data_IF_967024994119
#
_entry.id   IF_967024994119
#
_cell.length_a   1.000
_cell.length_b   1.000
_cell.length_c   1.000
_cell.angle_alpha   90.00
_cell.angle_beta   90.00
_cell.angle_gamma   90.00
#
_symmetry.space_group_name_H-M   'P 1'
#
loop_
_entity.id
_entity.type
_entity.pdbx_description
1 polymer ?
#
# COMPACT_ATOMS: atom_id res chain seq x y z
N UNK A 1 -16.01 -8.91 22.20
CA UNK A 1 -16.70 -9.99 21.44
C UNK A 1 -15.62 -11.40 21.73
N UNK A 2 -16.64 -12.31 21.07
CA UNK A 2 -16.14 -13.82 21.14
C UNK A 2 -15.57 -13.98 19.79
N UNK A 3 -14.10 -14.76 19.14
CA UNK A 3 -13.86 -14.88 18.30
C UNK A 3 -14.67 -15.44 16.86
N UNK A 4 -15.66 -16.11 17.24
CA UNK A 4 -16.47 -16.56 16.24
C UNK A 4 -17.52 -15.09 16.02
N UNK A 5 -17.60 -14.54 16.68
CA UNK A 5 -18.15 -12.72 16.26
C UNK A 5 -17.31 -12.00 15.52
N UNK A 6 -16.23 -11.77 16.27
CA UNK A 6 -15.02 -11.27 14.86
C UNK A 6 -15.51 -12.30 13.89
N UNK A 7 -14.94 -12.95 13.65
CA UNK A 7 -14.85 -13.56 12.18
C UNK A 7 -16.23 -13.61 11.22
N UNK A 8 -17.56 -13.71 11.92
CA UNK A 8 -18.83 -12.88 11.49
C UNK A 8 -18.83 -11.64 11.12
N UNK A 9 -18.16 -10.20 11.43
CA UNK A 9 -17.79 -9.52 11.36
C UNK A 9 -16.69 -9.31 10.52
N UNK A 10 -15.84 -9.74 10.60
CA UNK A 10 -15.15 -10.21 9.46
C UNK A 10 -15.45 -10.09 7.89
N UNK A 11 -16.08 -11.22 7.84
CA UNK A 11 -16.46 -11.94 6.51
C UNK A 11 -18.17 -11.19 6.20
N UNK A 12 -18.44 -10.28 6.93
CA UNK A 12 -19.68 -9.32 6.89
C UNK A 12 -19.24 -8.03 6.11
N UNK A 13 -17.64 -7.50 6.54
CA UNK A 13 -17.42 -6.09 6.07
C UNK A 13 -17.71 -5.73 4.64
N UNK A 14 -17.95 -5.30 4.19
CA UNK A 14 -18.45 -4.85 2.73
C UNK A 14 -16.92 -3.95 1.81
N UNK A 15 -16.18 -3.15 2.98
CA UNK A 15 -15.33 -2.79 2.20
C UNK A 15 -14.11 -3.66 2.31
N UNK A 16 -13.83 -4.22 2.71
CA UNK A 16 -12.92 -5.81 2.00
C UNK A 16 -11.62 -5.60 3.35
N UNK A 17 -11.30 -4.26 4.13
CA UNK A 17 -10.67 -3.94 5.04
C UNK A 17 -10.29 -4.76 5.62
N UNK A 18 -11.42 -5.32 6.69
CA UNK A 18 -11.27 -6.20 7.67
C UNK A 18 -10.83 -7.53 7.35
N UNK A 19 -10.29 -7.95 6.13
CA UNK A 19 -9.76 -9.66 5.81
C UNK A 19 -7.94 -9.14 5.46
N UNK A 20 -7.68 -7.60 5.33
CA UNK A 20 -6.58 -7.16 4.98
C UNK A 20 -5.59 -6.91 6.32
N UNK A 21 -6.41 -6.71 7.70
CA UNK A 21 -5.58 -7.16 9.24
C UNK A 21 -5.11 -8.40 9.38
N UNK A 22 -4.16 -8.27 10.37
CA UNK A 22 -3.50 -9.29 10.87
C UNK A 22 -5.04 -9.90 12.28
N UNK A 23 -4.85 -11.25 11.76
CA UNK A 23 -5.83 -12.03 12.85
C UNK A 23 -6.02 -11.81 14.15
N UNK A 24 -4.12 -11.90 14.44
CA UNK A 24 -4.04 -12.27 15.80
C UNK A 24 -4.14 -10.42 16.38
N UNK A 25 -3.68 -9.23 15.80
CA UNK A 25 -4.32 -8.39 16.14
C UNK A 25 -5.76 -7.70 16.44
N UNK A 26 -6.61 -8.22 15.38
CA UNK A 26 -8.00 -7.89 15.58
C UNK A 26 -8.81 -8.88 16.55
N UNK A 27 -7.82 -10.04 17.26
CA UNK A 27 -8.32 -11.08 18.05
C UNK A 27 -7.57 -10.32 19.14
N UNK A 28 -7.06 -9.50 19.89
CA UNK A 28 -5.97 -9.45 20.60
C UNK A 28 -7.04 -7.89 21.22
N UNK A 29 -7.41 -7.11 19.96
CA UNK A 29 -7.94 -5.63 20.22
C UNK A 29 -9.62 -5.78 20.63
N UNK A 30 -10.09 -6.87 19.93
CA UNK A 30 -11.07 -7.04 19.62
C UNK A 30 -12.35 -7.94 20.89
N UNK A 31 -11.36 -9.10 21.18
CA UNK A 31 -11.68 -9.69 22.03
C UNK A 31 -11.03 -10.06 23.47
N UNK A 32 -9.98 -9.27 23.03
CA UNK A 32 -8.97 -9.70 24.42
C UNK A 32 -8.90 -8.34 25.29
N UNK A 33 -8.41 -7.10 24.77
CA UNK A 33 -8.02 -6.09 25.18
C UNK A 33 -9.30 -5.07 25.75
N UNK A 34 -10.75 -4.92 24.17
CA UNK A 34 -11.47 -4.05 24.51
C UNK A 34 -12.89 -5.04 24.78
N UNK A 35 -13.02 -6.46 24.33
CA UNK A 35 -14.26 -6.87 24.33
C UNK A 35 -15.21 -6.16 23.62
N UNK A 36 -15.43 -5.50 22.60
CA UNK A 36 -16.45 -4.47 22.19
C UNK A 36 -16.71 -4.20 20.76
N UNK A 37 -18.01 -4.35 20.05
CA UNK A 37 -18.17 -4.50 18.70
C UNK A 37 -18.06 -3.43 18.38
N UNK A 38 -18.00 -2.26 18.90
CA UNK A 38 -18.16 -0.95 18.63
C UNK A 38 -16.56 -0.94 18.05
N UNK A 39 -15.45 -1.52 19.10
CA UNK A 39 -14.20 -1.14 18.68
C UNK A 39 -13.68 -1.42 17.31
N UNK A 40 -14.57 -2.98 16.73
CA UNK A 40 -13.94 -3.19 15.45
C UNK A 40 -14.36 -2.02 14.52
N UNK A 41 -16.05 -1.67 14.69
CA UNK A 41 -16.63 -0.79 13.66
C UNK A 41 -15.74 0.33 13.63
N UNK A 42 -15.19 0.87 15.03
CA UNK A 42 -14.57 2.37 15.08
C UNK A 42 -13.07 1.91 14.57
N UNK A 43 -12.56 1.04 14.15
CA UNK A 43 -10.96 0.92 13.93
C UNK A 43 -10.85 0.53 12.53
N UNK A 44 -12.23 -0.31 12.04
CA UNK A 44 -12.38 -0.01 10.58
C UNK A 44 -12.67 1.28 9.41
N UNK A 45 -13.29 2.04 10.55
CA UNK A 45 -14.08 3.30 9.98
C UNK A 45 -12.51 4.45 10.15
N UNK A 46 -11.98 4.50 11.15
CA UNK A 46 -10.77 4.80 11.16
C UNK A 46 -9.27 4.62 10.46
N UNK A 47 -9.30 3.46 9.86
CA UNK A 47 -8.08 2.78 8.92
C UNK A 47 -8.95 3.05 7.47
N UNK A 48 -10.04 2.85 7.36
CA UNK A 48 -10.53 3.85 5.92
C UNK A 48 -10.23 5.33 5.66
N UNK A 49 -10.78 5.80 6.47
CA UNK A 49 -10.82 7.27 6.67
C UNK A 49 -9.20 7.89 6.25
N UNK A 50 -8.16 6.84 7.20
CA UNK A 50 -6.58 6.97 6.98
C UNK A 50 -6.17 6.77 5.47
N UNK A 51 -6.40 5.10 5.48
CA UNK A 51 -6.84 5.55 3.62
C UNK A 51 -7.03 6.01 2.60
N UNK A 52 -8.01 6.47 3.02
CA UNK A 52 -8.41 7.97 2.41
C UNK A 52 -7.64 9.26 1.81
N UNK A 53 -7.28 9.49 3.04
CA UNK A 53 -6.38 10.75 2.79
C UNK A 53 -5.18 10.37 2.60
N UNK A 54 -4.64 8.90 2.45
CA UNK A 54 -3.22 8.99 1.97
C UNK A 54 -3.45 8.74 0.45
N UNK A 55 -4.24 8.41 -0.01
CA UNK A 55 -5.11 8.33 -1.20
C UNK A 55 -4.96 9.69 -1.93
N UNK A 56 -5.87 10.36 -1.19
CA UNK A 56 -5.70 11.67 -1.65
C UNK A 56 -4.35 12.68 -1.63
N UNK A 57 -3.46 12.13 -0.86
CA UNK A 57 -2.26 12.75 -1.13
C UNK A 57 -1.10 12.48 -1.68
N UNK A 58 -1.28 11.33 -2.28
CA UNK A 58 -0.91 10.39 -3.38
C UNK A 58 -1.65 10.79 -4.78
N UNK A 59 -2.64 10.91 -4.86
CA UNK A 59 -3.27 11.82 -5.97
C UNK A 59 -3.07 13.12 -6.43
N UNK A 60 -2.37 13.62 -5.80
CA UNK A 60 -1.66 15.14 -5.69
C UNK A 60 -0.54 15.58 -5.75
N UNK A 61 0.56 14.19 -6.03
CA UNK A 61 2.10 14.30 -5.94
C UNK A 61 2.71 14.78 -6.92
N UNK A 62 3.44 15.73 -7.23
CA UNK A 62 4.09 16.33 -8.30
C UNK A 62 5.12 15.31 -8.91
N UNK A 63 5.46 14.82 -8.21
CA UNK A 63 7.17 13.92 -8.15
C UNK A 63 6.67 12.37 -7.81
N UNK A 64 7.70 11.77 -8.91
CA UNK A 64 7.67 10.43 -8.13
C UNK A 64 7.82 9.94 -7.01
N UNK A 65 7.77 8.84 -6.46
CA UNK A 65 8.18 8.14 -5.09
C UNK A 65 7.84 6.74 -5.76
N UNK A 66 8.80 6.05 -4.89
CA UNK A 66 9.15 4.58 -4.76
C UNK A 66 7.50 3.64 -4.14
N UNK A 67 7.23 2.88 -5.16
CA UNK A 67 5.58 2.04 -4.76
C UNK A 67 5.03 2.74 -6.15
N UNK A 68 5.12 3.85 -6.74
CA UNK A 68 4.08 4.45 -7.38
C UNK A 68 4.14 3.73 -8.84
N UNK A 69 3.13 3.56 -9.51
CA UNK A 69 3.42 2.52 -11.13
C UNK A 69 3.79 3.87 -11.94
N UNK A 70 4.22 2.96 -13.07
CA UNK A 70 4.97 3.30 -14.28
C UNK A 70 4.82 2.08 -15.02
N UNK A 71 4.65 2.85 -16.44
CA UNK A 71 4.31 2.79 -17.89
C UNK A 71 5.46 2.54 -18.44
N UNK A 72 6.02 1.27 -18.92
CA UNK A 72 7.52 1.43 -19.17
C UNK A 72 7.75 0.89 -21.23
N UNK A 73 7.36 0.16 -21.17
CA UNK A 73 6.74 -0.44 -22.59
C UNK A 73 4.91 -0.51 -23.01
N UNK A 74 4.67 -0.42 -24.34
CA UNK A 74 3.30 -0.28 -25.01
C UNK A 74 2.28 -1.04 -24.27
N UNK A 75 1.74 -1.10 -23.12
CA UNK A 75 0.57 -1.49 -21.78
C UNK A 75 1.07 -2.17 -21.04
N UNK A 76 3.03 -2.00 -20.54
CA UNK A 76 3.39 -2.70 -19.22
C UNK A 76 3.55 -1.85 -18.12
N UNK A 77 3.34 -2.21 -17.08
CA UNK A 77 2.62 -1.54 -15.86
C UNK A 77 4.27 -2.19 -15.15
N UNK A 78 4.94 -1.40 -13.96
CA UNK A 78 5.33 -1.95 -12.66
C UNK A 78 5.07 -0.95 -11.91
N UNK A 79 6.01 -1.50 -10.62
CA UNK A 79 6.23 -0.24 -9.25
C UNK A 79 7.74 -0.03 -9.67
N UNK A 80 7.96 1.28 -9.31
CA UNK A 80 9.09 2.06 -8.78
C UNK A 80 9.61 0.86 -7.18
N UNK A 81 10.52 0.13 -7.52
CA UNK A 81 11.52 -0.06 -5.91
C UNK A 81 12.97 0.55 -6.24
N UNK A 82 13.27 1.13 -5.37
CA UNK A 82 14.77 2.29 -5.09
C UNK A 82 15.83 1.23 -5.20
N UNK A 83 17.01 1.13 -6.03
CA UNK A 83 18.66 0.53 -5.69
C UNK A 83 18.95 1.43 -4.81
N UNK A 84 18.84 1.17 -3.35
CA UNK A 84 19.65 2.30 -2.55
C UNK A 84 20.92 2.15 -2.55
N UNK A 85 21.95 1.87 -3.67
CA UNK A 85 23.58 1.42 -3.59
C UNK A 85 23.85 2.70 -5.01
N UNK A 86 23.06 2.73 -5.83
CA UNK A 86 23.37 3.52 -7.10
C UNK A 86 22.08 4.79 -7.27
N UNK A 87 21.65 5.31 -6.36
CA UNK A 87 20.09 6.50 -6.50
C UNK A 87 19.39 6.25 -7.71
N UNK A 88 19.32 4.83 -8.27
CA UNK A 88 18.80 4.75 -9.24
C UNK A 88 17.60 3.31 -9.04
N UNK A 89 16.42 3.49 -9.98
CA UNK A 89 15.56 2.97 -9.54
C UNK A 89 15.12 1.62 -10.49
N UNK A 90 14.46 0.34 -9.92
CA UNK A 90 13.99 -0.58 -10.97
C UNK A 90 12.69 -0.68 -10.44
N UNK A 91 12.17 -1.61 -11.53
CA UNK A 91 10.49 -1.78 -12.05
C UNK A 91 10.59 -3.56 -11.73
N UNK A 92 9.33 -3.41 -10.42
CA UNK A 92 9.10 -4.63 -10.35
C UNK A 92 7.43 -4.68 -10.24
N UNK A 93 7.16 -5.89 -10.65
CA UNK A 93 5.53 -6.52 -10.34
C UNK A 93 5.25 -7.03 -9.08
N UNK A 94 6.06 -7.73 -7.87
CA UNK A 94 6.19 -8.48 -7.17
C UNK A 94 6.11 -7.49 -5.29
N UNK A 95 7.08 -6.62 -5.55
CA UNK A 95 7.10 -5.31 -4.55
C UNK A 95 5.94 -4.74 -3.75
N UNK A 96 5.62 -5.00 -2.19
CA UNK A 96 4.61 -4.57 -1.60
C UNK A 96 4.79 -3.31 -1.14
N UNK A 97 3.88 -2.66 -1.28
CA UNK A 97 4.37 -1.20 -0.89
C UNK A 97 3.52 -0.49 0.59
N UNK A 98 4.56 -0.13 1.36
CA UNK A 98 3.76 0.27 2.47
C UNK A 98 3.34 2.13 2.16
N UNK A 99 2.40 2.10 2.82
CA UNK A 99 2.12 3.77 2.83
C UNK A 99 2.33 4.51 4.42
N UNK A 100 2.14 6.04 4.13
CA UNK A 100 1.95 6.38 5.49
C UNK A 100 1.21 7.75 4.79
N UNK A 101 0.67 8.60 6.49
CA UNK A 101 0.41 9.93 6.34
C UNK A 101 1.22 10.73 5.48
N UNK A 102 0.89 12.18 4.86
CA UNK A 102 1.67 12.54 3.95
C UNK A 102 1.30 12.13 2.57
N UNK A 103 0.69 10.61 2.54
CA UNK A 103 0.72 9.75 1.71
C UNK A 103 2.39 9.49 1.05
N UNK A 104 3.18 9.36 2.07
CA UNK A 104 4.58 9.05 1.59
C UNK A 104 4.22 6.89 0.89
N UNK A 105 5.53 7.15 0.52
CA UNK A 105 4.99 5.57 0.07
C UNK A 105 6.60 4.83 -0.17
N UNK A 106 6.44 3.44 0.11
CA UNK A 106 8.18 3.03 0.02
C UNK A 106 7.60 1.52 -0.25
N UNK A 107 8.77 0.84 -1.00
CA UNK A 107 8.62 -0.40 -1.46
C UNK A 107 8.80 -1.31 -0.09
N UNK A 108 7.85 -1.78 0.62
CA UNK A 108 8.01 -2.79 1.87
C UNK A 108 8.57 -4.18 1.53
N UNK A 109 9.94 -4.03 1.62
CA UNK A 109 10.08 -5.67 1.77
C UNK A 109 11.69 -5.89 0.69
N UNK A 110 12.86 -6.37 0.85
CA UNK A 110 13.80 -7.11 -0.33
C UNK A 110 13.13 -8.44 -0.98
N UNK A 111 11.84 -8.08 -1.42
CA UNK A 111 11.28 -8.62 -2.51
C UNK A 111 12.19 -9.08 -3.92
N UNK A 112 13.29 -10.51 -3.31
CA UNK A 112 13.88 -10.16 -4.67
C UNK A 112 13.75 -10.36 -6.37
N UNK A 113 12.67 -9.82 -7.27
CA UNK A 113 12.24 -9.77 -8.19
C UNK A 113 12.87 -10.71 -9.50
N UNK A 114 12.97 -11.44 -9.70
CA UNK A 114 13.90 -12.54 -10.86
C UNK A 114 13.47 -11.93 -12.26
N UNK A 115 12.22 -11.41 -12.00
CA UNK A 115 11.63 -11.20 -13.58
C UNK A 115 11.89 -9.84 -13.80
N UNK A 116 12.59 -8.71 -13.22
CA UNK A 116 12.80 -7.61 -13.64
C UNK A 116 13.12 -7.38 -15.39
N UNK A 117 12.18 -6.66 -15.68
CA UNK A 117 12.46 -6.09 -17.27
C UNK A 117 13.76 -5.55 -17.25
N UNK A 118 14.74 -6.06 -18.48
CA UNK A 118 16.14 -5.93 -18.60
C UNK A 118 15.87 -4.40 -19.31
N UNK A 119 15.74 -3.32 -18.68
CA UNK A 119 15.80 -1.96 -18.82
C UNK A 119 16.87 -1.02 -18.85
N UNK A 120 17.68 -0.10 -20.18
CA UNK A 120 18.62 0.06 -19.67
C UNK A 120 18.64 1.37 -18.68
N UNK A 121 19.43 1.30 -17.67
CA UNK A 121 19.77 1.66 -16.50
C UNK A 121 19.70 3.43 -16.64
N UNK A 122 20.42 4.22 -17.67
CA UNK A 122 20.11 5.69 -17.86
C UNK A 122 19.02 6.05 -17.91
N UNK A 123 18.11 4.96 -18.53
CA UNK A 123 16.11 5.22 -18.52
C UNK A 123 15.64 5.23 -16.91
N UNK A 124 16.08 4.52 -15.83
CA UNK A 124 15.87 4.26 -14.77
C UNK A 124 16.41 5.18 -13.60
N UNK A 125 16.12 6.56 -14.21
CA UNK A 125 16.12 7.90 -13.25
C UNK A 125 14.90 8.39 -12.91
N UNK A 126 14.42 9.00 -11.93
CA UNK A 126 13.30 9.17 -11.64
C UNK A 126 13.29 10.68 -12.29
N UNK A 127 13.63 11.57 -13.41
CA UNK A 127 13.83 12.84 -13.89
C UNK A 127 13.24 12.46 -15.44
N UNK A 128 13.06 10.92 -15.77
CA UNK A 128 13.02 10.35 -16.98
C UNK A 128 11.37 9.94 -16.69
N UNK A 129 10.77 10.30 -15.63
CA UNK A 129 9.56 9.62 -15.30
C UNK A 129 8.63 11.12 -15.52
N UNK A 130 7.43 10.74 -16.65
CA UNK A 130 6.47 12.61 -16.76
C UNK A 130 5.37 11.71 -16.25
N UNK A 131 4.65 13.03 -15.53
CA UNK A 131 3.19 12.51 -15.03
C UNK A 131 2.24 12.11 -16.07
N UNK A 132 1.27 11.77 -15.53
CA UNK A 132 0.10 10.83 -16.48
C UNK A 132 -1.11 11.61 -15.65
N UNK A 133 -2.54 11.38 -16.30
CA UNK A 133 -3.43 11.24 -16.00
C UNK A 133 -3.98 9.89 -15.32
N UNK A 134 -3.30 9.00 -15.96
CA UNK A 134 -3.44 8.04 -15.39
C UNK A 134 -4.08 7.30 -13.74
N UNK A 135 -4.53 6.52 -13.62
CA UNK A 135 -4.49 6.08 -11.89
C UNK A 135 -4.38 4.27 -11.83
N UNK A 136 -3.93 3.40 -11.29
CA UNK A 136 -4.42 2.56 -10.87
C UNK A 136 -4.70 1.62 -9.74
N UNK A 137 -5.19 1.11 -9.36
CA UNK A 137 -5.45 0.25 -8.26
C UNK A 137 -4.59 -0.48 -7.49
N UNK A 138 -3.78 -0.25 -6.44
CA UNK A 138 -2.98 -1.24 -6.32
C UNK A 138 -2.62 -1.38 -4.84
N UNK A 139 -2.62 -2.61 -4.43
CA UNK A 139 -2.62 -3.22 -2.89
C UNK A 139 -1.75 -2.51 -2.23
N UNK A 140 -1.56 -2.33 -0.69
CA UNK A 140 -0.72 -1.37 0.03
C UNK A 140 -1.03 -2.06 1.52
N UNK A 141 -0.15 -1.22 2.07
CA UNK A 141 -0.51 -2.09 3.76
C UNK A 141 0.16 -0.62 4.55
N UNK A 142 -0.56 -0.49 5.64
CA UNK A 142 0.06 0.65 6.57
C UNK A 142 0.20 0.11 7.95
N UNK A 143 0.56 0.64 8.85
CA UNK A 143 0.13 0.05 10.52
C UNK A 143 -1.09 1.02 11.03
N UNK A 144 -2.15 -0.02 11.20
CA UNK A 144 -3.68 0.25 11.83
C UNK A 144 -3.56 1.51 12.73
N UNK A 145 -4.04 2.49 12.60
CA UNK A 145 -4.31 3.81 13.26
C UNK A 145 -2.88 4.64 13.33
N UNK A 146 -2.26 4.76 12.16
CA UNK A 146 -1.14 4.72 12.39
C UNK A 146 0.05 5.08 12.88
N UNK A 147 -0.04 3.72 13.74
CA UNK A 147 0.84 3.37 14.87
C UNK A 147 1.43 2.54 14.75
N UNK A 148 3.24 2.30 14.51
CA UNK A 148 4.15 1.94 14.19
C UNK A 148 4.16 0.82 15.44
N UNK A 149 3.58 -0.09 15.23
CA UNK A 149 3.67 -1.76 16.19
C UNK A 149 3.81 -3.14 15.29
N UNK A 150 4.65 -4.10 15.69
CA UNK A 150 4.39 -5.06 15.28
C UNK A 150 2.98 -6.39 15.33
N UNK A 151 2.67 -6.58 14.67
CA UNK A 151 1.35 -7.14 14.09
C UNK A 151 0.34 -5.95 13.83
N UNK A 152 0.62 -4.99 13.83
CA UNK A 152 -0.85 -3.87 13.55
C UNK A 152 -0.80 -3.78 11.73
N UNK A 153 -0.21 -4.23 10.59
CA UNK A 153 -0.29 -3.87 9.67
C UNK A 153 -2.21 -4.57 9.07
N UNK A 154 -2.36 -3.47 8.30
CA UNK A 154 -3.74 -3.59 7.60
C UNK A 154 -3.61 -2.91 6.17
N UNK A 155 -3.50 -4.34 4.99
CA UNK A 155 -3.38 -4.47 3.81
C UNK A 155 -4.84 -3.97 3.35
N UNK A 156 -4.99 -2.83 2.61
CA UNK A 156 -6.02 -2.15 1.54
C UNK A 156 -5.47 -1.69 -0.13
N UNK A 157 -6.88 -1.76 -0.87
CA UNK A 157 -6.40 -1.27 -2.09
C UNK A 157 -6.95 -0.02 -2.00
N UNK A 158 -6.04 0.99 -2.72
CA UNK A 158 -6.39 2.59 -3.04
C UNK A 158 -5.39 2.38 -4.29
N UNK A 159 -5.90 4.13 -4.64
CA UNK A 159 -5.66 4.88 -6.14
C UNK A 159 -4.16 4.91 -6.25
N UNK A 160 -3.33 4.29 -6.99
CA UNK A 160 -1.62 5.24 -7.10
C UNK A 160 -1.73 6.12 -8.67
N UNK A 161 -0.50 6.92 -8.93
CA UNK A 161 -0.53 7.55 -9.78
C UNK A 161 0.21 6.74 -10.68
N UNK A 162 -0.16 7.07 -11.88
CA UNK A 162 0.63 6.22 -13.17
C UNK A 162 1.84 7.26 -13.81
N UNK A 163 3.31 6.44 -13.82
CA UNK A 163 4.26 7.53 -14.46
C UNK A 163 4.38 6.99 -15.78
N UNK A 164 5.20 7.27 -16.64
CA UNK A 164 5.40 7.56 -18.02
C UNK A 164 6.50 7.24 -18.05
N UNK A 165 7.55 6.55 -18.10
CA UNK A 165 8.81 6.03 -18.36
C UNK A 165 9.05 6.32 -20.07
N UNK A 166 9.76 7.15 -20.38
CA UNK A 166 9.66 7.82 -21.82
C UNK A 166 11.48 7.23 -22.30
#
# INVERSE_FOLDING_TARGET
>A
MTYENLIKKINSEKTGIAKGYDIGFLQDVCCYVSNGEKIFDNLVAKDLELFSSIEAALLKREKPQEGEFVEYADGMFARISVDHRNGTFQLSNKIGVYVSEGGHTQASGCTWDPDLDDIKRERLIFDNLKPTSKTMKGDCWMFSGGNPRGGRSVYHNIQFKVWLLG
#
